data_IF_433283215293
#
_entry.id   IF_433283215293
#
_cell.length_a   1.000
_cell.length_b   1.000
_cell.length_c   1.000
_cell.angle_alpha   90.00
_cell.angle_beta   90.00
_cell.angle_gamma   90.00
#
_symmetry.space_group_name_H-M   'P 1'
#
loop_
_entity.id
_entity.type
_entity.pdbx_description
1 polymer ?
#
# COMPACT_ATOMS: atom_id res chain seq x y z
N UNK A 1 -13.84 11.69 18.15
CA UNK A 1 -12.76 10.96 17.52
C UNK A 1 -11.96 9.39 17.86
N UNK A 2 -11.83 9.52 19.01
CA UNK A 2 -11.00 8.63 20.05
C UNK A 2 -12.31 7.31 19.85
N UNK A 3 -13.21 7.45 20.13
CA UNK A 3 -14.20 6.97 19.73
C UNK A 3 -14.45 5.69 18.56
N UNK A 4 -13.72 6.58 17.33
CA UNK A 4 -14.43 5.97 16.11
C UNK A 4 -12.79 5.03 16.02
N UNK A 5 -11.49 5.02 16.47
CA UNK A 5 -10.14 4.41 16.38
C UNK A 5 -10.83 3.25 17.31
N UNK A 6 -11.32 3.10 18.34
CA UNK A 6 -11.49 2.04 19.63
C UNK A 6 -12.74 1.15 18.39
N UNK A 7 -13.55 1.66 17.84
CA UNK A 7 -14.44 1.03 17.33
C UNK A 7 -13.81 0.37 16.05
N UNK A 8 -13.02 1.17 15.53
CA UNK A 8 -12.29 0.49 14.09
C UNK A 8 -11.65 -0.82 14.35
N UNK A 9 -10.52 -0.47 15.53
CA UNK A 9 -9.95 -1.78 16.48
C UNK A 9 -10.50 -2.77 16.73
N UNK A 10 -11.48 -2.63 17.59
CA UNK A 10 -12.52 -3.85 17.90
C UNK A 10 -13.60 -4.53 16.23
N UNK A 11 -13.77 -3.48 15.43
CA UNK A 11 -14.68 -4.34 14.37
C UNK A 11 -13.41 -5.37 13.23
N UNK A 12 -12.13 -4.64 13.33
CA UNK A 12 -10.97 -4.91 12.60
C UNK A 12 -10.23 -6.42 13.66
N UNK A 13 -10.25 -6.59 14.49
CA UNK A 13 -10.24 -8.00 15.60
C UNK A 13 -11.27 -8.81 15.58
N UNK A 14 -12.72 -8.96 15.12
CA UNK A 14 -13.49 -9.82 14.94
C UNK A 14 -14.88 -9.94 16.76
N UNK A 15 -14.10 -8.91 17.10
CA UNK A 15 -14.68 -8.97 18.89
C UNK A 15 -15.85 -8.71 19.01
N UNK A 16 -16.86 -8.11 17.93
CA UNK A 16 -18.12 -7.34 17.58
C UNK A 16 -19.24 -8.73 16.75
N UNK A 17 -18.26 -9.49 16.30
CA UNK A 17 -19.66 -10.90 15.67
C UNK A 17 -19.33 -10.24 14.00
N UNK A 18 -18.40 -9.55 13.81
CA UNK A 18 -17.74 -8.43 12.30
C UNK A 18 -17.22 -9.52 11.44
N UNK A 19 -17.80 -9.60 9.96
CA UNK A 19 -17.11 -10.83 8.72
C UNK A 19 -15.44 -10.60 9.22
N UNK A 20 -15.12 -11.76 8.76
CA UNK A 20 -13.49 -11.69 8.97
C UNK A 20 -12.62 -10.96 7.62
N UNK A 21 -12.24 -10.18 7.86
CA UNK A 21 -11.56 -9.55 7.16
C UNK A 21 -10.45 -9.98 6.16
N UNK A 22 -10.08 -10.14 5.39
CA UNK A 22 -9.17 -10.92 4.70
C UNK A 22 -8.42 -9.91 4.11
N UNK A 23 -7.32 -9.56 3.87
CA UNK A 23 -6.20 -9.26 2.65
C UNK A 23 -5.73 -10.02 1.58
N UNK A 24 -6.10 -9.51 0.37
CA UNK A 24 -5.81 -10.21 -0.51
C UNK A 24 -5.63 -9.56 -1.62
N UNK A 25 -4.13 -9.90 -2.13
CA UNK A 25 -3.86 -9.32 -3.79
C UNK A 25 -4.34 -9.71 -4.40
N UNK A 26 -4.79 -8.82 -5.38
CA UNK A 26 -5.10 -9.48 -6.97
C UNK A 26 -3.68 -8.79 -8.25
N UNK A 27 -3.98 -8.89 -9.49
CA UNK A 27 -2.47 -8.69 -10.68
C UNK A 27 -3.61 -8.55 -11.36
N UNK A 28 -3.05 -7.36 -12.53
CA UNK A 28 -3.96 -7.13 -13.67
C UNK A 28 -2.97 -6.18 -14.64
N UNK A 29 -3.14 -6.36 -15.60
CA UNK A 29 -2.77 -5.11 -16.75
C UNK A 29 -3.80 -3.94 -17.17
N UNK A 30 -3.51 -2.85 -17.68
CA UNK A 30 -4.71 -1.74 -17.49
C UNK A 30 -4.28 -1.66 -19.00
N UNK A 31 -5.24 -0.58 -19.32
CA UNK A 31 -4.95 -0.13 -20.99
C UNK A 31 -3.18 0.63 -20.93
N UNK A 32 -2.78 -0.06 -22.51
CA UNK A 32 -1.94 0.25 -22.90
C UNK A 32 -0.49 -0.48 -21.84
N UNK A 33 -0.76 -1.32 -21.42
CA UNK A 33 -0.08 -2.25 -20.95
C UNK A 33 0.71 -2.20 -19.64
N UNK A 34 0.10 -1.05 -19.15
CA UNK A 34 0.38 -1.24 -17.41
C UNK A 34 0.04 -2.20 -16.19
N UNK A 35 0.68 -2.27 -15.61
CA UNK A 35 0.65 -3.24 -14.14
C UNK A 35 0.20 -3.23 -13.57
N UNK A 36 -0.43 -3.51 -12.68
CA UNK A 36 -1.37 -3.05 -11.26
C UNK A 36 -1.49 -4.26 -10.57
N UNK A 37 -0.82 -3.76 -9.58
CA UNK A 37 -1.14 -4.62 -8.14
C UNK A 37 -1.79 -3.99 -6.96
N UNK A 38 -2.83 -4.74 -6.71
CA UNK A 38 -3.75 -4.22 -5.96
C UNK A 38 -3.82 -5.17 -5.05
N UNK A 39 -4.15 -4.50 -3.52
CA UNK A 39 -4.17 -4.86 -2.35
C UNK A 39 -5.55 -4.49 -1.75
N UNK A 40 -6.23 -5.82 -1.27
CA UNK A 40 -8.01 -5.27 -0.79
C UNK A 40 -8.02 -5.87 0.25
N UNK A 41 -8.54 -5.14 1.38
CA UNK A 41 -9.13 -6.23 2.61
C UNK A 41 -10.85 -5.95 2.51
N UNK A 42 -10.58 -6.93 2.24
CA UNK A 42 -12.78 -7.29 2.14
C UNK A 42 -12.92 -8.74 2.92
N UNK A 43 -14.27 -8.51 3.07
CA UNK A 43 -14.87 -9.67 4.27
C UNK A 43 -15.88 -10.68 2.83
N UNK A 44 -15.97 -10.19 1.32
CA UNK A 44 -16.07 -11.04 1.06
C UNK A 44 -15.32 -11.14 -0.79
N UNK A 45 -14.95 -11.97 -0.76
CA UNK A 45 -13.28 -12.24 -1.74
C UNK A 45 -13.82 -12.27 -3.26
N UNK A 46 -15.04 -13.21 -3.31
CA UNK A 46 -15.74 -13.39 -4.57
C UNK A 46 -16.89 -12.26 -4.73
N UNK A 47 -16.96 -11.30 -4.33
CA UNK A 47 -18.04 -10.03 -4.50
C UNK A 47 -16.67 -8.84 -5.27
N UNK A 48 -15.11 -8.74 -4.32
CA UNK A 48 -14.87 -8.01 -4.60
C UNK A 48 -13.70 -8.31 -6.09
N UNK A 49 -13.07 -9.56 -6.41
CA UNK A 49 -12.82 -10.52 -7.45
C UNK A 49 -13.88 -9.92 -9.14
N UNK A 50 -15.49 -10.11 -8.29
CA UNK A 50 -16.77 -10.01 -9.18
C UNK A 50 -16.11 -7.88 -10.14
N UNK A 51 -16.60 -7.44 -8.89
CA UNK A 51 -16.15 -6.06 -9.14
C UNK A 51 -14.76 -5.71 -9.77
N UNK A 52 -13.49 -6.04 -9.26
CA UNK A 52 -12.31 -5.72 -10.18
C UNK A 52 -12.42 -6.45 -11.80
N UNK A 53 -12.66 -7.38 -11.35
CA UNK A 53 -12.65 -7.73 -13.26
C UNK A 53 -13.82 -6.97 -13.66
N UNK A 54 -15.18 -6.63 -13.52
CA UNK A 54 -15.45 -5.54 -14.07
C UNK A 54 -15.06 -4.01 -14.38
N UNK A 55 -14.23 -3.85 -13.23
CA UNK A 55 -13.56 -2.44 -13.66
C UNK A 55 -12.70 -2.27 -14.75
N UNK A 56 -11.77 -3.66 -14.72
CA UNK A 56 -11.01 -3.63 -15.38
C UNK A 56 -11.08 -4.33 -16.69
N UNK A 57 -12.42 -5.01 -17.51
CA UNK A 57 -12.81 -4.63 -18.83
C UNK A 57 -13.71 -4.25 -19.12
N UNK A 58 -14.54 -2.96 -18.31
CA UNK A 58 -14.75 -1.41 -18.15
C UNK A 58 -13.70 -0.54 -19.19
N UNK A 59 -12.37 -0.82 -18.43
CA UNK A 59 -11.54 0.29 -18.61
C UNK A 59 -10.13 -0.12 -19.78
N UNK A 60 -10.83 -1.02 -20.30
CA UNK A 60 -9.71 -1.47 -21.48
C UNK A 60 -8.67 -2.37 -20.92
N UNK A 61 -8.64 -3.06 -19.56
CA UNK A 61 -7.63 -3.87 -19.08
C UNK A 61 -8.07 -5.20 -18.95
N UNK A 62 -7.29 -5.86 -17.87
CA UNK A 62 -7.57 -7.47 -17.35
C UNK A 62 -7.21 -7.80 -16.36
N UNK A 63 -7.68 -8.57 -15.16
CA UNK A 63 -7.38 -9.14 -14.26
C UNK A 63 -6.33 -10.58 -14.99
N UNK A 64 -5.21 -10.46 -13.92
CA UNK A 64 -4.40 -11.49 -14.22
C UNK A 64 -3.92 -12.95 -13.11
N UNK A 65 -3.50 -13.61 -13.65
CA UNK A 65 -3.28 -14.92 -12.44
C UNK A 65 -2.16 -13.95 -11.45
N UNK A 66 -2.33 -15.06 -10.15
CA UNK A 66 -0.86 -14.43 -9.09
C UNK A 66 0.59 -14.53 -10.16
N UNK A 67 1.32 -13.95 -9.91
CA UNK A 67 2.33 -13.66 -10.56
C UNK A 67 2.69 -12.99 -12.07
N UNK A 68 1.94 -12.46 -12.53
CA UNK A 68 1.37 -11.86 -14.17
C UNK A 68 2.50 -10.58 -13.98
N UNK A 69 2.11 -9.45 -12.64
CA UNK A 69 3.08 -8.75 -12.21
C UNK A 69 4.07 -8.35 -11.54
N UNK A 70 3.94 -9.29 -10.49
CA UNK A 70 4.25 -9.56 -8.94
C UNK A 70 6.02 -9.03 -9.16
N UNK A 71 6.54 -9.47 -10.14
CA UNK A 71 8.12 -9.50 -10.77
C UNK A 71 8.72 -8.28 -10.69
N UNK A 72 7.58 -7.41 -11.47
CA UNK A 72 7.89 -6.00 -11.61
C UNK A 72 8.06 -4.94 -10.34
N UNK A 73 7.43 -5.47 -9.47
CA UNK A 73 7.22 -4.98 -8.00
C UNK A 73 8.09 -4.98 -7.22
N UNK A 74 8.37 -4.23 -6.19
CA UNK A 74 9.40 -4.27 -5.36
C UNK A 74 9.08 -3.98 -4.27
N UNK A 75 8.72 -4.51 -3.12
CA UNK A 75 8.08 -4.11 -1.72
C UNK A 75 9.29 -3.02 -1.13
N UNK A 76 8.79 -1.77 -0.75
CA UNK A 76 9.61 -1.04 -0.11
C UNK A 76 9.40 -0.13 1.16
N UNK A 77 9.28 -0.30 2.37
CA UNK A 77 9.45 1.16 3.11
C UNK A 77 9.23 2.37 2.62
N UNK A 78 8.51 3.52 2.59
CA UNK A 78 8.76 5.02 2.24
C UNK A 78 8.13 5.60 3.59
N UNK A 79 8.76 6.57 3.70
CA UNK A 79 8.54 7.49 4.68
C UNK A 79 8.25 9.00 3.88
N UNK A 80 7.32 10.06 4.35
CA UNK A 80 7.61 11.24 3.75
C UNK A 80 7.08 12.29 5.41
N UNK A 81 8.16 13.34 4.57
CA UNK A 81 8.83 13.90 5.70
C UNK A 81 8.05 15.39 5.19
N UNK A 82 7.08 16.74 5.72
CA UNK A 82 6.70 17.35 5.44
C UNK A 82 8.38 18.77 5.26
N UNK A 83 8.45 19.09 4.70
CA UNK A 83 10.13 19.71 4.79
C UNK A 83 9.74 21.60 4.90
N UNK A 84 8.17 21.77 5.59
CA UNK A 84 8.90 23.11 6.63
C UNK A 84 8.93 22.96 7.55
N UNK A 85 9.66 24.36 8.20
CA UNK A 85 10.84 24.45 9.03
C UNK A 85 11.75 22.76 9.27
N UNK A 86 12.31 22.64 8.06
CA UNK A 86 13.62 21.59 8.09
C UNK A 86 14.35 22.02 7.09
N UNK A 87 15.51 22.02 7.66
CA UNK A 87 16.98 22.46 6.71
C UNK A 87 17.09 21.29 5.95
N UNK A 88 17.76 21.12 4.95
CA UNK A 88 18.23 19.71 3.79
C UNK A 88 19.07 18.83 4.74
N UNK A 89 20.18 19.48 5.46
CA UNK A 89 20.76 18.82 6.43
C UNK A 89 19.73 18.00 7.53
N UNK A 90 19.17 18.30 8.01
CA UNK A 90 17.85 18.28 9.66
C UNK A 90 17.01 16.96 8.52
N UNK A 91 16.69 17.33 7.16
CA UNK A 91 16.00 16.38 6.73
C UNK A 91 17.09 14.58 6.24
N UNK A 92 18.10 15.23 6.13
CA UNK A 92 19.28 14.15 5.62
C UNK A 92 19.17 13.29 6.66
N UNK A 93 19.49 14.28 7.75
CA UNK A 93 20.01 13.02 9.16
C UNK A 93 18.64 12.14 9.31
N UNK A 94 17.26 13.23 9.63
CA UNK A 94 16.11 12.26 10.03
C UNK A 94 15.94 11.20 8.74
N UNK A 95 15.95 10.85 7.07
CA UNK A 95 15.97 10.05 6.80
C UNK A 95 17.08 8.95 6.90
N UNK A 96 18.41 9.23 7.09
CA UNK A 96 19.25 8.30 7.80
C UNK A 96 19.24 7.58 9.13
N UNK A 97 18.73 7.81 10.04
CA UNK A 97 17.62 7.25 11.29
C UNK A 97 17.08 6.46 11.04
N UNK A 98 16.41 7.20 10.24
CA UNK A 98 14.66 6.17 9.74
C UNK A 98 15.17 4.53 9.00
N UNK A 99 16.23 4.95 7.79
CA UNK A 99 16.90 3.97 6.86
C UNK A 99 17.33 2.99 7.77
N UNK A 100 17.97 3.60 9.03
CA UNK A 100 18.93 2.72 9.91
C UNK A 100 17.93 1.52 10.56
N UNK A 101 16.93 2.21 11.08
CA UNK A 101 15.71 1.37 12.14
C UNK A 101 14.59 0.60 10.99
N UNK A 102 14.95 0.83 10.26
CA UNK A 102 13.74 0.41 8.90
C UNK A 102 14.71 -1.14 8.78
N UNK A 103 16.06 -1.15 8.42
CA UNK A 103 17.35 -1.81 8.53
C UNK A 103 17.07 -2.86 9.80
N UNK A 104 17.16 -2.50 10.70
CA UNK A 104 17.18 -3.26 11.65
C UNK A 104 15.91 -4.32 12.02
N UNK A 105 15.01 -3.80 11.20
CA UNK A 105 13.19 -4.48 11.64
C UNK A 105 13.20 -5.61 10.12
N UNK A 106 13.96 -5.22 9.24
CA UNK A 106 14.37 -6.25 8.03
C UNK A 106 13.55 -5.62 6.89
N UNK A 107 13.19 -4.18 7.20
CA UNK A 107 12.11 -3.96 6.10
C UNK A 107 13.34 -3.18 4.84
N UNK A 108 12.94 -4.07 3.97
CA UNK A 108 13.49 -2.72 2.15
C UNK A 108 13.31 -1.78 2.22
N UNK A 109 14.35 -0.57 2.81
CA UNK A 109 14.32 0.21 2.38
C UNK A 109 14.62 0.83 0.79
N UNK A 110 14.31 1.85 0.27
CA UNK A 110 14.29 2.30 -1.10
C UNK A 110 15.67 2.37 -1.02
N UNK A 111 16.92 1.68 -1.98
CA UNK A 111 18.41 2.45 -2.29
C UNK A 111 18.13 3.72 -2.94
N UNK A 112 18.39 4.97 -1.75
CA UNK A 112 18.16 5.99 -3.02
C UNK A 112 16.99 6.87 -2.79
N UNK A 113 16.04 6.82 -1.31
CA UNK A 113 15.19 7.43 -0.86
C UNK A 113 14.96 9.10 -1.31
N UNK A 114 14.99 9.60 -2.38
CA UNK A 114 14.77 10.93 -2.97
C UNK A 114 13.74 11.09 -2.35
N UNK A 115 13.83 11.73 -1.01
CA UNK A 115 12.27 13.32 -0.33
C UNK A 115 11.92 13.44 -1.95
N UNK A 116 10.49 12.93 -2.55
CA UNK A 116 10.13 14.04 -3.18
C UNK A 116 8.94 14.75 -2.00
N UNK A 117 9.60 15.71 -1.76
CA UNK A 117 8.94 17.49 -0.86
C UNK A 117 8.03 17.64 -1.72
N UNK A 118 6.48 16.49 -1.90
CA UNK A 118 5.66 17.47 -2.47
C UNK A 118 5.73 19.10 -2.28
N UNK A 119 6.25 19.88 -3.17
CA UNK A 119 5.71 21.69 -2.75
C UNK A 119 4.28 21.69 -3.16
N UNK A 120 3.15 22.24 -2.33
CA UNK A 120 2.02 22.31 -3.09
C UNK A 120 2.48 23.92 -4.14
#
# INVERSE_FOLDING_TARGET
PKENIERAIKKGTGELGGATIQEITYEGYGPSGTAFLIEVATDNTNRSASELRTLFTKNGGSIGTPGSVAYQFERKGEARIMAEGLTEDSAMDLALEWARMMWNRGIPTMNGCLLRAQRS
#
